data_IF_005872424371
#
_entry.id   IF_005872424371
#
_cell.length_a   1.000
_cell.length_b   1.000
_cell.length_c   1.000
_cell.angle_alpha   90.00
_cell.angle_beta   90.00
_cell.angle_gamma   90.00
#
_symmetry.space_group_name_H-M   'P 1'
#
loop_
_entity.id
_entity.type
_entity.pdbx_description
1 polymer ?
#
# COMPACT_ATOMS: atom_id res chain seq x y z
N UNK A 1 -51.80 -66.58 43.51
CA UNK A 1 -51.72 -65.07 43.67
C UNK A 1 -49.88 -64.88 43.49
N UNK A 2 -50.48 -63.35 43.17
CA UNK A 2 -49.32 -62.21 43.28
C UNK A 2 -48.12 -63.11 41.47
N UNK A 3 -48.13 -61.80 40.87
CA UNK A 3 -47.83 -61.59 39.72
C UNK A 3 -45.74 -60.79 39.86
N UNK A 4 -45.06 -60.96 38.99
CA UNK A 4 -43.72 -59.98 39.51
C UNK A 4 -42.83 -60.65 38.30
N UNK A 5 -42.91 -59.70 37.38
CA UNK A 5 -42.03 -59.16 35.87
C UNK A 5 -40.60 -59.57 35.81
N UNK A 6 -39.96 -59.87 34.57
CA UNK A 6 -39.02 -59.95 33.84
C UNK A 6 -37.86 -58.56 33.77
N UNK A 7 -36.80 -58.39 34.24
CA UNK A 7 -35.77 -57.42 33.66
C UNK A 7 -34.57 -57.74 33.05
N UNK A 8 -34.13 -57.95 32.12
CA UNK A 8 -32.77 -57.96 31.47
C UNK A 8 -32.26 -57.18 31.90
N UNK A 9 -30.69 -57.32 32.46
CA UNK A 9 -29.94 -56.68 32.50
C UNK A 9 -28.50 -56.66 31.49
N UNK A 10 -28.59 -55.81 30.67
CA UNK A 10 -27.05 -55.48 29.48
C UNK A 10 -26.24 -55.18 30.41
N UNK A 11 -25.10 -55.82 29.80
CA UNK A 11 -23.68 -55.19 30.47
C UNK A 11 -23.23 -53.96 28.70
N UNK A 12 -22.75 -53.10 29.57
CA UNK A 12 -22.27 -52.02 28.73
C UNK A 12 -21.00 -51.99 29.10
N UNK A 13 -20.31 -52.86 27.77
CA UNK A 13 -18.33 -52.26 28.62
C UNK A 13 -17.72 -51.10 28.45
N UNK A 14 -17.53 -50.67 28.89
CA UNK A 14 -16.17 -49.43 29.49
C UNK A 14 -14.84 -49.44 28.35
N UNK A 15 -15.39 -48.49 27.00
CA UNK A 15 -14.25 -48.16 25.85
C UNK A 15 -13.70 -47.11 26.27
N UNK A 16 -12.10 -47.12 26.97
CA UNK A 16 -11.33 -45.82 27.22
C UNK A 16 -10.99 -45.83 25.71
N UNK A 17 -11.71 -44.29 24.99
CA UNK A 17 -10.82 -43.79 24.19
C UNK A 17 -10.10 -42.83 24.36
N UNK A 18 -8.81 -43.41 24.35
CA UNK A 18 -7.85 -42.21 24.62
C UNK A 18 -7.57 -40.79 23.66
N UNK A 19 -8.61 -39.79 23.84
CA UNK A 19 -8.16 -38.25 23.26
C UNK A 19 -7.16 -38.11 23.33
N UNK A 20 -6.15 -38.20 22.09
CA UNK A 20 -4.96 -38.23 21.62
C UNK A 20 -5.45 -36.36 21.40
N UNK A 21 -4.63 -35.30 22.21
CA UNK A 21 -4.50 -33.78 21.65
C UNK A 21 -4.58 -33.76 20.52
N UNK A 22 -4.34 -33.62 19.32
CA UNK A 22 -3.94 -33.39 18.69
C UNK A 22 -3.79 -31.69 18.00
N UNK A 23 -2.33 -31.27 18.70
CA UNK A 23 -1.74 -29.82 18.54
C UNK A 23 -2.54 -28.96 17.38
N UNK A 24 -3.14 -27.95 17.78
CA UNK A 24 -3.35 -27.91 16.63
C UNK A 24 -2.38 -26.56 15.69
N UNK A 25 -2.21 -26.65 14.42
CA UNK A 25 -0.96 -25.84 14.03
C UNK A 25 -1.05 -24.41 13.53
N UNK A 26 -0.87 -23.17 15.11
CA UNK A 26 -0.75 -22.12 14.75
C UNK A 26 0.82 -22.05 14.22
N UNK A 27 0.39 -21.67 12.79
CA UNK A 27 1.92 -21.16 11.81
C UNK A 27 1.64 -20.72 10.44
N UNK A 28 0.35 -20.59 10.24
CA UNK A 28 0.32 -20.18 8.79
C UNK A 28 0.56 -19.05 8.45
N UNK A 29 0.08 -18.01 9.32
CA UNK A 29 0.34 -16.44 9.50
C UNK A 29 2.04 -16.32 9.28
N UNK A 30 2.61 -16.91 9.81
CA UNK A 30 3.90 -16.31 9.95
C UNK A 30 4.93 -17.06 9.33
N UNK A 31 4.51 -17.88 8.13
CA UNK A 31 4.91 -18.41 7.14
C UNK A 31 5.07 -17.95 5.57
N UNK A 32 3.60 -17.52 5.53
CA UNK A 32 3.16 -16.36 4.67
C UNK A 32 3.70 -14.97 5.18
N UNK A 33 3.79 -14.42 6.44
CA UNK A 33 4.58 -12.73 6.26
C UNK A 33 5.67 -12.98 6.04
N UNK A 34 6.52 -13.70 6.21
CA UNK A 34 7.99 -13.46 5.93
C UNK A 34 8.58 -14.03 4.54
N UNK A 35 7.53 -14.90 4.07
CA UNK A 35 7.64 -14.57 2.38
C UNK A 35 7.01 -13.75 1.78
N UNK A 36 6.47 -12.81 2.25
CA UNK A 36 5.70 -11.73 1.62
C UNK A 36 7.14 -10.54 1.86
N UNK A 37 7.24 -10.42 3.03
CA UNK A 37 8.40 -9.53 3.19
C UNK A 37 9.74 -9.58 1.86
N UNK A 38 10.57 -11.01 1.97
CA UNK A 38 11.38 -11.13 0.72
C UNK A 38 10.38 -11.62 -0.77
N UNK A 39 9.79 -10.98 -0.68
CA UNK A 39 9.11 -10.90 -2.29
C UNK A 39 9.02 -9.33 -2.53
N UNK A 40 8.46 -8.59 -1.03
CA UNK A 40 8.90 -6.96 -1.45
C UNK A 40 10.01 -7.31 -1.51
N UNK A 41 10.67 -6.85 -0.74
CA UNK A 41 12.24 -7.09 -0.80
C UNK A 41 12.93 -7.25 -2.32
N UNK A 42 13.06 -8.22 -2.94
CA UNK A 42 13.30 -8.62 -3.84
C UNK A 42 12.63 -8.12 -5.34
N UNK A 43 11.40 -7.57 -4.76
CA UNK A 43 10.65 -6.11 -5.79
C UNK A 43 11.43 -5.09 -5.80
N UNK A 44 11.46 -4.44 -5.04
CA UNK A 44 12.41 -3.23 -4.41
C UNK A 44 13.70 -3.30 -4.81
N UNK A 45 14.85 -4.08 -5.34
CA UNK A 45 15.93 -4.53 -6.08
C UNK A 45 16.23 -4.04 -6.95
N UNK A 46 14.61 -4.92 -7.95
CA UNK A 46 14.50 -5.37 -9.11
C UNK A 46 14.72 -4.13 -10.04
N UNK A 47 15.20 -3.92 -10.87
CA UNK A 47 15.35 -2.32 -11.54
C UNK A 47 14.34 -2.68 -13.03
N UNK A 48 13.59 -3.50 -13.57
CA UNK A 48 12.99 -4.29 -14.31
C UNK A 48 12.40 -2.52 -15.38
N UNK A 49 12.45 -2.93 -16.25
CA UNK A 49 12.05 -1.16 -16.98
C UNK A 49 10.94 -1.68 -17.75
N UNK A 50 10.85 -2.72 -18.20
CA UNK A 50 10.09 -3.35 -19.01
C UNK A 50 9.02 -4.77 -18.00
N UNK A 51 7.97 -5.19 -18.45
CA UNK A 51 7.46 -5.82 -17.89
C UNK A 51 6.66 -6.68 -19.16
N UNK A 52 7.44 -7.17 -20.14
CA UNK A 52 6.65 -7.68 -20.92
C UNK A 52 5.59 -6.93 -21.91
N UNK A 53 6.21 -6.14 -22.14
CA UNK A 53 5.12 -4.71 -22.94
C UNK A 53 4.50 -3.73 -22.06
N UNK A 54 4.84 -4.07 -20.54
CA UNK A 54 4.07 -3.21 -19.50
C UNK A 54 4.96 -3.19 -18.62
N UNK A 55 3.85 -1.45 -17.96
CA UNK A 55 5.56 -0.45 -17.29
C UNK A 55 5.86 -0.96 -16.26
N UNK A 56 6.72 -0.85 -15.59
CA UNK A 56 7.65 -1.10 -14.34
C UNK A 56 7.09 -1.89 -13.13
N UNK A 57 6.20 -0.86 -12.84
CA UNK A 57 5.40 -1.13 -11.82
C UNK A 57 4.72 -2.86 -11.41
N UNK A 58 4.19 -3.19 -12.72
CA UNK A 58 3.63 -4.80 -13.19
C UNK A 58 4.64 -5.54 -12.15
N UNK A 59 5.98 -5.40 -12.45
CA UNK A 59 6.68 -6.42 -11.90
C UNK A 59 8.06 -5.78 -11.08
N UNK A 60 8.35 -4.91 -11.05
CA UNK A 60 9.26 -4.30 -9.99
C UNK A 60 9.38 -3.22 -9.21
N UNK A 61 9.75 -2.90 -8.46
CA UNK A 61 9.33 -1.77 -7.36
C UNK A 61 8.22 -2.21 -6.39
N UNK A 62 8.04 -1.49 -5.35
CA UNK A 62 6.96 -1.59 -4.95
C UNK A 62 5.72 -0.30 -4.44
N UNK A 63 4.47 -0.92 -4.92
CA UNK A 63 3.28 0.25 -4.52
C UNK A 63 2.87 0.91 -3.40
N UNK A 64 3.21 1.44 -2.72
CA UNK A 64 2.87 2.04 -1.33
C UNK A 64 1.85 3.39 -0.84
N UNK A 65 1.00 2.80 -0.22
CA UNK A 65 0.02 3.90 0.43
C UNK A 65 -0.25 4.25 1.67
N UNK A 66 0.20 5.59 2.48
CA UNK A 66 0.38 5.77 3.52
C UNK A 66 -1.48 6.32 3.86
N UNK A 67 -1.35 5.56 5.13
CA UNK A 67 -2.87 5.84 5.73
C UNK A 67 -2.86 7.55 6.38
N UNK A 68 -4.12 8.12 6.10
CA UNK A 68 -4.47 8.98 6.70
C UNK A 68 -4.41 8.75 8.25
N UNK A 69 -4.51 9.31 9.61
CA UNK A 69 -4.46 9.64 10.56
C UNK A 69 -6.18 8.61 11.16
N UNK A 70 -7.07 9.82 10.70
CA UNK A 70 -8.12 9.79 10.77
C UNK A 70 -8.97 8.62 9.99
N UNK A 71 -8.39 7.94 8.56
CA UNK A 71 -8.86 7.60 7.54
C UNK A 71 -9.36 5.87 8.10
N UNK A 72 -10.82 5.77 7.63
CA UNK A 72 -11.65 4.60 8.11
C UNK A 72 -12.58 4.65 7.13
N UNK A 73 -12.74 3.20 7.19
CA UNK A 73 -11.61 2.34 6.95
C UNK A 73 -10.96 2.79 6.30
N UNK A 74 -9.20 2.59 6.24
CA UNK A 74 -8.25 3.41 5.80
C UNK A 74 -8.36 3.39 4.29
N UNK A 75 -8.56 2.39 3.70
CA UNK A 75 -8.52 1.86 2.44
C UNK A 75 -9.72 2.22 1.42
N UNK A 76 -10.82 2.94 2.27
CA UNK A 76 -11.75 3.18 1.10
C UNK A 76 -11.41 4.71 0.38
N UNK A 77 -11.50 4.98 -1.02
CA UNK A 77 -11.30 6.20 -1.13
C UNK A 77 -12.35 7.16 -0.92
N UNK A 78 -11.75 8.36 -0.71
CA UNK A 78 -12.61 10.04 0.08
C UNK A 78 -13.56 9.93 -1.80
N UNK A 79 -14.23 10.67 -0.79
CA UNK A 79 -15.39 11.12 -2.06
C UNK A 79 -14.80 12.04 -2.91
N UNK A 80 -13.75 13.18 -2.53
CA UNK A 80 -12.59 13.81 -3.52
C UNK A 80 -11.70 12.38 -4.53
N UNK A 81 -11.84 11.28 -4.23
CA UNK A 81 -10.34 10.99 -4.79
C UNK A 81 -11.75 9.77 -5.47
N UNK A 82 -12.76 9.87 -5.21
CA UNK A 82 -14.07 9.20 -6.14
C UNK A 82 -13.96 9.58 -7.61
N UNK A 83 -14.77 11.47 -7.15
CA UNK A 83 -14.74 12.46 -8.36
C UNK A 83 -13.88 12.88 -9.38
N UNK A 84 -12.70 12.79 -8.67
CA UNK A 84 -11.31 12.75 -9.18
C UNK A 84 -11.15 11.89 -10.01
N UNK A 85 -11.09 10.61 -9.80
CA UNK A 85 -10.76 9.02 -10.31
C UNK A 85 -9.26 8.82 -10.22
N UNK A 86 -9.23 9.73 -8.79
CA UNK A 86 -7.56 9.39 -8.68
C UNK A 86 -7.24 8.94 -6.82
N UNK A 87 -6.47 8.24 -6.67
CA UNK A 87 -5.76 7.49 -5.56
C UNK A 87 -4.34 7.59 -5.73
N UNK A 88 -3.73 8.63 -4.71
CA UNK A 88 -2.18 8.83 -4.52
C UNK A 88 -1.63 7.39 -3.78
N UNK A 89 -0.58 7.22 -4.32
CA UNK A 89 0.34 6.05 -3.80
C UNK A 89 1.60 6.56 -4.51
N UNK A 90 2.83 5.90 -3.75
CA UNK A 90 4.38 6.29 -3.76
C UNK A 90 5.15 4.79 -4.51
N UNK A 91 5.55 5.15 -5.35
CA UNK A 91 6.50 4.00 -6.00
C UNK A 91 7.41 4.41 -5.52
N UNK A 92 7.88 2.94 -4.83
CA UNK A 92 9.53 2.82 -4.50
C UNK A 92 10.55 1.74 -4.35
N UNK A 93 11.86 1.80 -5.06
CA UNK A 93 12.60 0.78 -5.33
C UNK A 93 13.67 1.87 -5.32
N UNK A 94 14.92 0.56 -5.84
CA UNK A 94 16.33 1.24 -4.75
C UNK A 94 16.88 2.04 -5.82
N UNK A 95 16.56 2.43 -7.00
CA UNK A 95 16.94 3.46 -7.65
C UNK A 95 15.91 4.49 -7.91
N UNK A 96 15.32 4.97 -6.81
CA UNK A 96 14.64 6.02 -6.50
C UNK A 96 14.63 6.27 -5.05
N UNK A 97 15.66 7.23 -4.93
CA UNK A 97 16.16 7.78 -3.65
C UNK A 97 15.67 8.86 -2.65
N UNK A 98 14.01 8.07 -2.75
CA UNK A 98 12.89 8.49 -1.50
C UNK A 98 13.41 7.62 -0.21
N UNK A 99 13.59 8.54 0.54
CA UNK A 99 13.17 8.11 2.28
C UNK A 99 12.23 8.69 3.63
N UNK A 100 11.93 9.20 2.50
CA UNK A 100 10.45 10.11 3.17
C UNK A 100 9.22 9.74 2.33
N UNK A 101 8.20 9.17 2.93
CA UNK A 101 6.83 9.42 2.52
C UNK A 101 6.13 10.26 3.28
N UNK A 102 4.88 10.44 2.28
CA UNK A 102 3.86 11.32 2.95
C UNK A 102 3.56 11.43 4.21
N UNK A 103 3.22 12.43 4.69
CA UNK A 103 3.29 12.53 6.18
C UNK A 103 3.73 11.97 7.58
N UNK A 104 5.48 11.85 6.97
CA UNK A 104 6.53 10.82 7.19
C UNK A 104 6.00 9.22 7.54
N UNK A 105 4.98 8.79 6.40
CA UNK A 105 5.28 7.44 6.49
C UNK A 105 4.33 6.26 7.77
N UNK A 106 4.04 6.87 8.72
CA UNK A 106 4.21 6.13 9.98
C UNK A 106 3.49 4.73 9.04
N UNK A 107 2.79 4.60 9.05
CA UNK A 107 1.52 3.52 8.38
C UNK A 107 1.07 3.18 7.10
N UNK A 108 0.82 2.34 6.57
CA UNK A 108 0.16 2.53 4.98
C UNK A 108 -0.47 1.22 4.87
N UNK A 109 -0.54 0.81 3.34
CA UNK A 109 -0.94 -0.43 2.65
C UNK A 109 0.72 -0.42 1.18
N UNK A 110 0.59 -1.70 1.05
CA UNK A 110 1.49 -2.22 0.00
C UNK A 110 0.37 -3.16 -1.02
N UNK A 111 0.19 -3.10 -2.33
CA UNK A 111 -0.34 -3.49 -3.36
C UNK A 111 0.02 -3.69 -4.40
N UNK A 112 -0.68 -5.06 -4.98
CA UNK A 112 0.31 -5.30 -5.92
C UNK A 112 -0.62 -4.76 -7.54
N UNK A 113 0.44 -4.27 -8.19
CA UNK A 113 -0.25 -3.66 -9.64
C UNK A 113 0.20 -4.43 -10.96
N UNK A 114 0.84 -5.81 -10.72
CA UNK A 114 0.92 -6.66 -11.64
C UNK A 114 0.10 -7.76 -12.27
N UNK A 115 0.11 -8.59 -12.33
CA UNK A 115 -0.41 -10.04 -12.28
C UNK A 115 -1.22 -10.43 -11.14
N UNK A 116 -2.03 -10.42 -10.64
CA UNK A 116 -2.79 -10.73 -9.49
C UNK A 116 -4.43 -11.74 -9.59
N UNK A 117 -4.20 -12.68 -10.32
CA UNK A 117 -5.31 -13.43 -10.28
C UNK A 117 -6.03 -13.59 -9.48
N UNK A 118 -7.63 -13.74 -9.55
CA UNK A 118 -8.67 -13.52 -8.75
C UNK A 118 -8.97 -12.16 -8.01
N UNK A 119 -7.89 -10.70 -7.62
CA UNK A 119 -8.08 -9.66 -7.38
C UNK A 119 -8.81 -8.82 -8.94
N UNK A 120 -9.30 -7.55 -7.84
CA UNK A 120 -9.24 -6.24 -8.91
C UNK A 120 -8.04 -5.58 -9.43
N UNK A 121 -8.19 -5.53 -10.88
CA UNK A 121 -6.66 -4.91 -11.70
C UNK A 121 -6.83 -3.04 -11.23
N UNK A 122 -5.59 -2.70 -10.16
CA UNK A 122 -5.68 -1.79 -10.37
C UNK A 122 -5.14 -0.70 -11.50
N UNK A 123 -6.08 0.43 -11.99
CA UNK A 123 -5.64 0.72 -13.31
C UNK A 123 -4.47 1.75 -12.78
N UNK A 124 -3.05 2.62 -12.81
CA UNK A 124 -2.65 3.42 -12.78
C UNK A 124 -2.81 4.21 -13.94
N UNK A 125 -3.27 5.90 -13.92
CA UNK A 125 -3.16 6.65 -14.65
C UNK A 125 -2.62 7.82 -15.25
N UNK A 126 -1.38 7.78 -14.21
CA UNK A 126 -0.27 8.88 -14.31
C UNK A 126 0.90 8.52 -13.37
N UNK A 127 2.24 8.82 -13.35
CA UNK A 127 3.37 9.03 -13.08
C UNK A 127 4.04 10.10 -12.99
N UNK A 128 4.22 10.86 -11.54
CA UNK A 128 4.76 11.80 -11.22
C UNK A 128 6.34 11.59 -10.88
N UNK A 129 7.29 12.27 -11.49
CA UNK A 129 8.65 12.03 -10.41
C UNK A 129 8.67 12.79 -9.02
N UNK A 130 8.03 13.22 -8.43
CA UNK A 130 7.51 14.10 -7.17
C UNK A 130 6.35 14.34 -7.06
N UNK A 131 5.88 15.06 -5.96
CA UNK A 131 4.66 15.40 -5.21
C UNK A 131 3.39 15.97 -6.87
N UNK A 132 2.42 15.37 -6.55
CA UNK A 132 1.88 16.30 -7.66
C UNK A 132 0.91 16.92 -7.16
N UNK A 133 0.51 17.32 -6.23
CA UNK A 133 -0.36 18.26 -5.76
C UNK A 133 -1.83 17.63 -6.44
N UNK A 134 -1.95 16.43 -6.32
CA UNK A 134 -3.71 15.73 -6.67
C UNK A 134 -4.80 16.46 -6.29
N UNK A 135 -4.37 16.86 -4.89
CA UNK A 135 -5.78 17.87 -4.34
C UNK A 135 -6.41 18.77 -5.42
N UNK A 136 -5.31 19.53 -6.19
CA UNK A 136 -5.58 20.87 -6.78
C UNK A 136 -5.67 20.17 -8.43
N UNK A 137 -5.67 19.16 -8.62
CA UNK A 137 -6.35 18.53 -10.36
C UNK A 137 -7.48 17.94 -9.74
N UNK A 138 -8.52 18.50 -10.85
CA UNK A 138 -9.64 18.29 -11.13
C UNK A 138 -9.51 16.35 -11.51
N UNK A 139 -8.79 16.37 -12.69
CA UNK A 139 -8.80 15.07 -12.92
C UNK A 139 -7.38 14.24 -12.97
N UNK A 140 -6.82 14.86 -11.56
CA UNK A 140 -5.67 14.21 -10.94
C UNK A 140 -4.36 13.88 -11.84
N UNK A 141 -4.75 13.75 -13.14
CA UNK A 141 -3.38 13.41 -13.80
C UNK A 141 -2.91 14.93 -14.74
N UNK A 142 -3.84 15.92 -14.88
CA UNK A 142 -4.11 16.87 -15.91
C UNK A 142 -3.59 18.38 -14.78
N UNK A 143 -3.70 19.34 -15.44
CA UNK A 143 -3.39 20.49 -15.39
C UNK A 143 -3.92 20.69 -13.44
N UNK A 144 -2.96 21.38 -12.92
CA UNK A 144 -3.35 21.83 -11.46
C UNK A 144 -4.83 22.84 -11.94
N UNK A 145 -5.14 23.29 -10.87
CA UNK A 145 -6.34 24.40 -10.56
C UNK A 145 -6.25 25.54 -9.13
N UNK A 146 -5.41 24.81 -8.54
CA UNK A 146 -5.14 25.98 -7.15
C UNK A 146 -4.02 27.43 -7.53
N UNK A 147 -4.56 28.46 -7.18
CA UNK A 147 -3.84 29.70 -7.65
C UNK A 147 -2.32 29.63 -7.08
N UNK A 148 -1.47 29.70 -7.40
CA UNK A 148 -0.31 29.92 -6.85
C UNK A 148 0.84 30.58 -8.18
N UNK A 149 0.27 31.59 -8.43
CA UNK A 149 1.09 33.14 -9.30
C UNK A 149 0.31 32.94 -11.09
N UNK A 150 -0.26 34.11 -11.42
CA UNK A 150 -1.15 33.81 -12.53
C UNK A 150 -0.03 33.09 -13.89
N UNK A 151 1.14 33.25 -14.18
CA UNK A 151 1.96 32.66 -14.78
C UNK A 151 2.44 31.05 -14.81
N UNK A 152 2.29 30.36 -13.88
CA UNK A 152 3.06 28.91 -13.45
C UNK A 152 1.52 27.80 -13.81
N UNK A 153 1.43 27.36 -14.98
CA UNK A 153 -0.05 26.66 -15.33
C UNK A 153 0.73 24.99 -15.19
N UNK A 154 0.60 24.12 -14.69
CA UNK A 154 0.96 23.03 -14.82
C UNK A 154 0.07 22.70 -15.83
N UNK A 155 1.06 21.11 -17.07
CA UNK A 155 0.13 20.22 -17.93
C UNK A 155 1.08 19.19 -18.28
N UNK A 156 0.79 18.24 -18.61
CA UNK A 156 1.43 16.97 -18.91
C UNK A 156 2.71 16.83 -19.36
N UNK A 157 3.84 15.94 -19.00
CA UNK A 157 5.09 16.19 -19.41
C UNK A 157 4.91 16.44 -21.22
N UNK A 158 3.85 15.73 -22.03
CA UNK A 158 4.35 15.31 -23.24
C UNK A 158 3.72 16.75 -24.24
N UNK A 159 2.93 17.58 -23.92
CA UNK A 159 2.33 18.84 -24.03
C UNK A 159 3.01 19.67 -23.64
N UNK A 160 4.04 19.26 -23.31
CA UNK A 160 5.52 20.62 -23.14
C UNK A 160 6.15 20.10 -23.94
N UNK A 161 6.92 19.04 -24.30
CA UNK A 161 7.89 18.67 -24.86
C UNK A 161 8.89 18.07 -24.23
N UNK A 162 8.63 17.74 -22.31
CA UNK A 162 9.65 17.11 -21.87
C UNK A 162 9.20 15.74 -22.17
N UNK A 163 10.62 14.70 -22.52
CA UNK A 163 9.94 13.43 -22.73
C UNK A 163 11.15 13.08 -22.51
N UNK A 164 12.70 13.53 -21.85
CA UNK A 164 14.01 12.82 -21.54
C UNK A 164 14.02 13.66 -19.59
N UNK A 165 14.42 12.54 -19.02
CA UNK A 165 14.67 12.55 -17.39
C UNK A 165 15.36 14.26 -17.29
N UNK A 166 16.49 14.78 -18.15
CA UNK A 166 17.01 15.50 -17.98
C UNK A 166 16.35 17.11 -18.41
N UNK A 167 15.31 17.41 -19.38
CA UNK A 167 14.19 17.99 -19.79
C UNK A 167 13.37 18.34 -18.41
N UNK A 168 13.09 17.02 -17.93
CA UNK A 168 12.48 17.18 -16.47
C UNK A 168 12.88 17.77 -15.51
N UNK A 169 14.00 17.54 -15.20
CA UNK A 169 14.91 18.50 -13.98
C UNK A 169 15.21 19.54 -14.44
N UNK A 170 15.51 19.93 -15.54
CA UNK A 170 15.60 21.61 -16.02
C UNK A 170 14.11 22.05 -15.74
N UNK A 171 13.29 21.34 -16.15
CA UNK A 171 11.63 22.37 -16.30
C UNK A 171 11.64 22.11 -14.41
N UNK A 172 11.58 20.96 -13.29
CA UNK A 172 11.56 21.04 -12.07
C UNK A 172 12.28 22.17 -11.56
N UNK A 173 13.65 21.98 -12.03
CA UNK A 173 14.71 23.57 -11.30
C UNK A 173 14.32 24.99 -11.70
N UNK A 174 13.58 25.06 -12.80
CA UNK A 174 12.94 26.33 -13.67
C UNK A 174 11.66 27.12 -12.29
N UNK A 175 11.17 26.00 -11.55
CA UNK A 175 10.31 26.41 -10.88
C UNK A 175 11.04 27.23 -9.22
N UNK A 176 12.13 26.67 -9.06
CA UNK A 176 12.07 27.89 -7.98
C UNK A 176 12.53 26.44 -6.89
N UNK A 177 12.91 27.29 -5.68
CA UNK A 177 13.29 26.45 -4.95
C UNK A 177 12.02 26.59 -3.67
N UNK A 178 10.32 27.51 -3.95
CA UNK A 178 9.52 27.52 -3.33
C UNK A 178 8.60 26.42 -3.47
N UNK A 179 8.54 25.60 -2.39
CA UNK A 179 7.72 24.09 -2.38
C UNK A 179 6.46 24.79 -3.06
N UNK A 180 5.52 25.19 -3.29
CA UNK A 180 4.26 25.70 -3.42
C UNK A 180 4.55 25.41 -5.37
N UNK A 181 5.96 25.71 -6.21
CA UNK A 181 6.04 26.16 -7.56
C UNK A 181 6.33 24.80 -7.92
N UNK A 182 6.92 23.99 -6.91
CA UNK A 182 7.41 22.36 -7.28
C UNK A 182 6.53 21.91 -7.88
N UNK A 183 5.38 21.67 -7.24
CA UNK A 183 3.89 21.31 -7.51
C UNK A 183 3.24 21.50 -8.96
N UNK A 184 3.93 22.61 -9.35
CA UNK A 184 3.72 22.96 -11.09
C UNK A 184 4.56 22.40 -11.87
N UNK A 185 5.06 21.10 -11.57
CA UNK A 185 5.83 20.49 -12.46
C UNK A 185 5.26 19.59 -13.61
N UNK A 186 5.40 18.72 -13.92
CA UNK A 186 4.63 17.44 -15.08
C UNK A 186 4.35 16.45 -14.67
N UNK A 187 3.41 15.48 -14.84
CA UNK A 187 3.77 14.10 -14.79
C UNK A 187 3.49 13.32 -15.92
N UNK A 188 3.99 11.82 -16.38
CA UNK A 188 4.45 11.22 -17.35
C UNK A 188 2.67 10.24 -17.19
N UNK A 189 2.73 9.93 -18.71
CA UNK A 189 1.89 8.72 -19.10
C UNK A 189 2.31 7.35 -18.08
N UNK A 190 1.36 6.77 -18.32
CA UNK A 190 1.44 5.15 -17.55
C UNK A 190 2.02 4.10 -18.68
N UNK A 191 2.58 4.77 -19.61
CA UNK A 191 3.12 3.42 -20.64
C UNK A 191 4.62 2.84 -20.19
N UNK A 192 5.40 2.05 -20.38
CA UNK A 192 6.46 1.58 -20.39
C UNK A 192 7.53 2.89 -20.54
N UNK A 193 7.43 3.54 -21.59
CA UNK A 193 8.02 4.78 -21.75
C UNK A 193 8.23 5.81 -20.37
N UNK A 194 6.89 6.34 -20.34
CA UNK A 194 6.47 7.21 -19.88
C UNK A 194 6.68 6.73 -18.09
N UNK A 195 6.46 5.58 -17.57
CA UNK A 195 6.54 5.30 -16.50
C UNK A 195 8.19 5.19 -16.08
N UNK A 196 8.96 4.63 -17.62
CA UNK A 196 10.41 5.09 -17.25
C UNK A 196 11.12 6.05 -16.81
N UNK A 197 10.85 7.13 -17.76
CA UNK A 197 10.69 7.93 -17.54
C UNK A 197 10.57 9.16 -16.52
N UNK A 198 9.52 8.63 -15.86
CA UNK A 198 9.07 9.08 -14.43
C UNK A 198 10.17 8.89 -13.22
N UNK A 199 10.36 7.42 -13.53
CA UNK A 199 11.49 6.91 -12.52
C UNK A 199 12.89 7.59 -12.55
N UNK A 200 13.52 7.77 -13.70
CA UNK A 200 14.62 8.07 -14.12
C UNK A 200 14.50 9.94 -13.71
N UNK A 201 13.73 10.60 -13.96
CA UNK A 201 13.34 11.69 -13.82
C UNK A 201 13.44 12.04 -12.06
N UNK A 202 12.97 11.29 -10.96
CA UNK A 202 13.48 11.62 -9.65
C UNK A 202 14.56 11.43 -9.06
N UNK A 203 15.19 10.61 -9.90
CA UNK A 203 16.89 10.56 -9.33
C UNK A 203 17.32 12.01 -9.79
N UNK A 204 17.02 12.37 -11.07
CA UNK A 204 17.73 13.98 -11.13
C UNK A 204 16.88 15.03 -10.25
N UNK A 205 16.28 14.82 -9.66
CA UNK A 205 15.68 16.03 -8.67
C UNK A 205 17.19 16.94 -8.38
N UNK A 206 17.04 18.27 -8.18
CA UNK A 206 18.66 18.67 -7.83
C UNK A 206 18.81 18.66 -6.77
N UNK A 207 17.95 19.14 -5.96
CA UNK A 207 17.91 19.43 -4.59
C UNK A 207 18.06 18.13 -3.48
N UNK A 208 18.45 17.63 -2.98
CA UNK A 208 18.44 16.50 -2.21
C UNK A 208 17.70 16.17 -0.98
N UNK A 209 16.96 17.45 -0.30
CA UNK A 209 16.37 17.55 0.23
C UNK A 209 14.34 17.23 -0.26
N UNK A 210 14.63 17.74 -1.78
CA UNK A 210 13.54 16.97 -2.38
C UNK A 210 13.30 15.88 -3.30
N UNK A 211 14.69 15.17 -3.24
CA UNK A 211 14.84 13.67 -4.14
C UNK A 211 14.48 12.88 -2.92
N UNK A 212 14.77 12.98 -2.10
CA UNK A 212 14.62 12.56 -0.85
C UNK A 212 12.54 12.16 -0.66
N UNK A 213 12.24 12.86 -0.78
CA UNK A 213 10.42 12.97 -0.59
C UNK A 213 10.10 12.02 -1.68
N UNK A 214 8.96 11.48 -1.43
CA UNK A 214 8.25 10.60 -2.64
C UNK A 214 7.85 11.50 -3.46
N UNK A 215 7.70 10.24 -5.18
CA UNK A 215 7.11 10.43 -6.28
C UNK A 215 5.60 9.82 -5.73
N UNK A 216 5.05 10.67 -6.78
CA UNK A 216 3.35 10.82 -6.73
C UNK A 216 2.43 9.22 -8.05
N UNK A 217 2.03 8.16 -7.69
CA UNK A 217 2.00 7.54 -8.64
C UNK A 217 0.22 7.52 -8.21
N UNK A 218 -0.52 7.74 -9.40
CA UNK A 218 -1.92 8.01 -9.39
C UNK A 218 -2.33 7.17 -9.97
N UNK A 219 -3.45 5.81 -9.06
CA UNK A 219 -3.95 4.86 -9.33
C UNK A 219 -5.81 5.42 -9.85
N UNK A 220 -6.14 4.78 -10.32
CA UNK A 220 -7.81 5.00 -10.79
C UNK A 220 -8.87 4.98 -9.26
N UNK A 221 -9.37 5.18 -9.10
CA UNK A 221 -10.27 5.14 -7.70
C UNK A 221 -11.09 3.86 -8.03
N UNK A 222 -11.09 3.14 -7.16
CA UNK A 222 -11.77 1.59 -7.01
C UNK A 222 -13.32 1.91 -6.26
N UNK A 223 -14.12 1.49 -5.81
CA UNK A 223 -15.65 1.48 -5.89
C UNK A 223 -15.62 0.96 -4.39
N UNK A 224 -16.58 1.20 -3.70
CA UNK A 224 -16.68 0.62 -2.06
C UNK A 224 -16.61 -0.98 -2.03
N UNK A 225 -17.75 -1.76 -3.41
CA UNK A 225 -17.93 -3.33 -3.32
C UNK A 225 -16.35 -3.85 -3.88
N UNK A 226 -15.79 -3.01 -4.53
CA UNK A 226 -13.99 -3.62 -5.08
C UNK A 226 -13.24 -4.18 -3.37
N UNK A 227 -13.49 -3.26 -2.28
CA UNK A 227 -12.42 -3.40 -1.53
C UNK A 227 -11.72 -5.00 -0.93
N UNK A 228 -13.32 -6.08 -0.86
CA UNK A 228 -12.41 -7.08 -0.79
C UNK A 228 -11.55 -7.78 -1.09
N UNK A 229 -11.82 -7.50 -2.99
CA UNK A 229 -11.16 -8.34 -3.95
C UNK A 229 -9.78 -6.78 -3.72
N UNK A 230 -9.95 -6.37 -3.53
CA UNK A 230 -8.48 -5.33 -3.06
C UNK A 230 -6.89 -6.40 -3.69
N UNK A 231 -5.98 -5.98 -4.30
CA UNK A 231 -4.62 -6.97 -4.22
C UNK A 231 -3.56 -6.28 -3.32
N UNK A 232 -4.00 -6.37 -2.24
CA UNK A 232 -3.37 -5.68 -0.97
C UNK A 232 -2.29 -7.19 -0.50
N UNK A 233 -0.83 -6.86 -0.34
CA UNK A 233 0.02 -7.44 -0.43
C UNK A 233 0.63 -7.65 1.45
N UNK A 234 0.12 -6.79 1.90
CA UNK A 234 0.82 -6.12 2.84
C UNK A 234 0.25 -4.85 3.73
N UNK A 235 0.25 -5.01 4.93
CA UNK A 235 0.23 -3.61 5.40
C UNK A 235 1.74 -3.04 6.27
N UNK A 236 2.30 -1.90 6.12
CA UNK A 236 3.34 -1.58 6.98
C UNK A 236 3.40 -0.38 8.13
N UNK A 237 4.06 -0.46 8.66
CA UNK A 237 4.78 0.55 9.81
C UNK A 237 5.37 1.16 9.32
N UNK A 238 6.36 2.42 10.32
CA UNK A 238 7.73 2.81 10.09
C UNK A 238 8.17 2.80 11.68
N UNK A 239 8.91 2.04 12.30
CA UNK A 239 9.04 2.25 13.94
C UNK A 239 9.77 3.41 14.53
N UNK A 240 10.56 4.05 13.54
CA UNK A 240 11.42 5.74 14.23
C UNK A 240 10.33 6.51 13.70
N UNK A 241 9.12 6.68 13.41
CA UNK A 241 7.88 7.73 13.39
C UNK A 241 7.42 8.07 14.73
N UNK A 242 8.11 6.97 15.79
CA UNK A 242 7.26 7.13 17.20
C UNK A 242 5.42 6.59 17.11
N UNK A 243 5.28 5.84 16.21
CA UNK A 243 3.50 5.63 16.10
C UNK A 243 3.68 4.49 17.14
N UNK A 244 2.86 4.55 17.73
CA UNK A 244 1.96 3.11 18.55
C UNK A 244 2.00 2.00 17.63
N UNK A 245 2.12 1.27 18.00
CA UNK A 245 1.53 -0.06 17.34
C UNK A 245 -0.15 -0.35 17.49
N UNK A 246 -0.35 0.09 18.75
CA UNK A 246 -1.67 -0.04 18.83
C UNK A 246 -2.36 0.75 17.53
N UNK A 247 -2.44 1.51 17.58
CA UNK A 247 -3.07 2.75 16.52
C UNK A 247 -2.25 1.53 14.88
N UNK A 248 -1.63 0.74 14.84
CA UNK A 248 -1.49 0.29 13.75
C UNK A 248 -2.70 -1.05 13.46
N UNK A 249 -2.84 -1.63 14.67
CA UNK A 249 -3.31 -2.66 14.88
C UNK A 249 -4.59 -2.58 14.69
N UNK A 250 -5.42 -1.23 15.10
CA UNK A 250 -6.50 -0.06 14.63
C UNK A 250 -6.95 -0.20 13.17
N UNK A 251 -5.98 0.19 12.07
CA UNK A 251 -6.05 0.17 11.48
C UNK A 251 -6.04 -1.85 10.04
N UNK A 252 -5.60 -2.28 10.72
CA UNK A 252 -5.30 -3.57 10.53
C UNK A 252 -6.38 -4.40 11.14
N UNK A 253 -7.55 -4.44 11.94
CA UNK A 253 -8.74 -4.48 12.53
C UNK A 253 -9.90 -3.61 11.40
N UNK A 254 -9.18 -2.61 10.85
CA UNK A 254 -10.56 -2.28 9.98
C UNK A 254 -10.55 -2.30 8.57
N UNK A 255 -8.64 -3.03 7.87
CA UNK A 255 -8.49 -3.82 6.67
C UNK A 255 -9.22 -5.22 7.02
N UNK A 256 -9.02 -5.96 8.28
CA UNK A 256 -9.47 -7.18 8.46
C UNK A 256 -11.41 -7.07 8.34
N UNK A 257 -11.70 -6.69 9.04
CA UNK A 257 -13.27 -6.43 8.43
C UNK A 257 -13.49 -5.94 6.80
N UNK A 258 -13.20 -4.85 6.52
CA UNK A 258 -13.33 -4.44 5.30
C UNK A 258 -13.15 -5.75 4.18
N UNK A 259 -12.10 -6.70 4.34
CA UNK A 259 -12.01 -7.54 3.72
C UNK A 259 -12.03 -9.06 3.84
N UNK A 260 -11.95 -9.21 4.82
CA UNK A 260 -12.38 -10.79 5.85
C UNK A 260 -10.79 -11.64 5.53
N UNK A 261 -9.58 -10.60 5.24
CA UNK A 261 -8.19 -11.20 5.04
C UNK A 261 -7.41 -10.88 6.45
N UNK A 262 -6.40 -11.79 6.95
CA UNK A 262 -5.60 -11.32 7.79
C UNK A 262 -3.77 -10.87 6.49
N UNK A 263 -3.93 -9.66 6.95
CA UNK A 263 -2.65 -9.75 5.64
C UNK A 263 -1.85 -8.99 6.87
N UNK A 264 -0.56 -9.56 6.33
CA UNK A 264 0.35 -8.77 7.65
C UNK A 264 0.77 -7.98 7.41
N UNK A 265 1.22 -7.53 8.51
CA UNK A 265 1.93 -6.16 9.02
C UNK A 265 3.95 -6.14 8.92
N UNK A 266 4.49 -5.33 8.19
CA UNK A 266 5.75 -5.65 8.23
C UNK A 266 6.08 -3.98 8.55
N UNK A 267 7.23 -4.51 9.13
CA UNK A 267 8.06 -3.17 9.38
C UNK A 267 8.73 -2.54 8.03
N UNK A 268 8.64 -0.92 7.59
CA UNK A 268 9.24 -0.34 6.69
C UNK A 268 10.48 0.63 7.57
N UNK A 269 11.66 -0.18 6.44
CA UNK A 269 12.72 1.14 7.00
C UNK A 269 13.66 1.25 5.81
N UNK A 270 13.45 2.34 4.86
CA UNK A 270 13.73 3.09 3.35
C UNK A 270 15.28 3.13 3.51
N UNK A 271 15.87 3.08 4.83
CA UNK A 271 17.28 3.43 4.92
C UNK A 271 18.07 2.19 5.29
N UNK A 272 17.64 1.00 5.05
CA UNK A 272 18.16 -0.38 5.15
C UNK A 272 19.39 -0.18 4.08
N UNK A 273 20.83 -0.44 4.71
CA UNK A 273 21.80 -0.60 3.96
C UNK A 273 21.94 -1.58 3.25
N UNK A 274 21.49 -2.65 3.58
CA UNK A 274 21.38 -4.09 2.76
C UNK A 274 20.21 -4.29 1.95
N UNK A 275 19.32 -3.16 1.68
CA UNK A 275 18.38 -3.26 0.72
C UNK A 275 17.06 -4.22 1.21
N UNK A 276 16.90 -4.72 2.60
CA UNK A 276 15.81 -5.29 2.58
C UNK A 276 15.43 -4.43 3.66
N UNK A 277 14.56 -3.38 3.00
CA UNK A 277 13.46 -2.27 3.46
C UNK A 277 12.02 -3.31 4.25
N UNK A 278 11.75 -4.00 3.72
CA UNK A 278 10.91 -4.67 4.94
C UNK A 278 11.20 -5.94 5.90
N UNK A 279 10.54 -5.97 6.76
CA UNK A 279 10.73 -7.15 7.66
C UNK A 279 9.39 -7.46 8.60
N UNK A 280 9.35 -8.96 8.57
CA UNK A 280 8.40 -9.65 9.21
C UNK A 280 8.47 -10.04 10.92
N UNK A 281 7.83 -9.55 11.70
CA UNK A 281 8.01 -10.27 12.80
C UNK A 281 6.27 -10.51 13.03
N UNK A 282 6.52 -11.75 13.82
CA UNK A 282 5.00 -12.13 14.44
C UNK A 282 4.47 -11.64 15.80
N UNK A 283 5.67 -11.03 16.38
CA UNK A 283 5.08 -10.05 17.36
C UNK A 283 4.76 -8.74 17.45
N UNK A 284 4.92 -8.48 15.92
CA UNK A 284 4.12 -7.32 15.56
C UNK A 284 2.32 -7.49 15.28
N UNK A 285 2.20 -8.80 15.18
CA UNK A 285 0.96 -9.07 14.25
C UNK A 285 -0.28 -8.70 15.43
N UNK A 286 -1.12 -7.88 15.22
CA UNK A 286 -2.91 -8.10 15.64
C UNK A 286 -2.84 -9.27 16.39
N UNK A 287 -2.94 -9.76 17.88
CA UNK A 287 -3.55 -11.40 17.95
C UNK A 287 -5.32 -11.19 17.68
N UNK A 288 -5.83 -11.72 16.68
CA UNK A 288 -7.06 -11.37 16.27
C UNK A 288 -7.61 -12.12 17.54
N UNK A 289 -7.58 -13.30 17.47
CA UNK A 289 -8.74 -14.19 18.62
C UNK A 289 -8.37 -13.45 19.84
N UNK A 290 -7.46 -12.90 20.66
CA UNK A 290 -7.51 -11.80 21.29
C UNK A 290 -7.79 -10.21 21.90
N UNK A 291 -8.43 -9.89 20.32
CA UNK A 291 -8.68 -8.41 19.91
C UNK A 291 -9.77 -8.63 19.59
N UNK A 292 -10.41 -9.44 18.88
CA UNK A 292 -11.66 -9.46 18.18
C UNK A 292 -12.62 -8.60 18.88
N UNK A 293 -12.88 -8.88 20.39
CA UNK A 293 -13.84 -7.89 21.22
C UNK A 293 -13.59 -6.54 20.99
N UNK A 294 -12.51 -5.82 21.02
CA UNK A 294 -11.90 -4.67 20.46
C UNK A 294 -12.02 -4.23 19.56
N UNK A 295 -11.60 -4.95 18.57
CA UNK A 295 -12.04 -4.46 17.19
C UNK A 295 -13.65 -4.54 16.73
N UNK A 296 -14.58 -5.36 17.36
CA UNK A 296 -15.72 -5.30 16.91
C UNK A 296 -16.28 -4.22 17.41
N UNK A 297 -16.62 -3.96 18.59
CA UNK A 297 -16.69 -2.74 20.19
C UNK A 297 -16.66 -1.40 18.83
N UNK A 298 -15.30 -1.39 18.06
CA UNK A 298 -14.77 0.30 17.28
C UNK A 298 -15.30 0.31 16.18
N UNK A 299 -15.89 -1.16 15.57
CA UNK A 299 -16.48 -1.15 13.93
C UNK A 299 -18.83 -1.04 14.26
N UNK A 300 -18.99 -1.39 15.54
CA UNK A 300 -20.43 -1.33 15.80
C UNK A 300 -20.71 -0.19 16.33
N UNK A 301 -19.65 0.90 16.85
CA UNK A 301 -20.07 2.05 17.43
C UNK A 301 -19.16 3.13 16.35
N UNK A 302 -19.23 3.25 15.14
CA UNK A 302 -18.96 4.12 14.06
C UNK A 302 -20.20 4.29 13.32
#
# INVERSE_FOLDING_TARGET
>A
MQTGCLRYVVLLGWICLLSGCAAVPHSTLSVNGQEIADSLNARYVNRASDCAGRPAHECSGVMVRVFGLDSDPPISPTPDQIARNAVSFSFIRDDIPTTLLFQTGWAGMVVNTGDNAGFVRLTVRCAWPYDAYTNFRPDGCGRATGDMTPTIKSRPCAQQGIDTPEKWAAHFASLGDNKPYKYFSCGFAPTVEGFNLSIASHALIPNPEDRRRWNEILIAAWREEDVPALPIEALFFTPDTGISIGLVHVKQCAIFFATSRRIPLLRLDLEKADKKIFSFDPADQIDFDAALPTCLYRAENR
#
